data_IF_828788739372
#
_entry.id   IF_828788739372
#
_cell.length_a   1.000
_cell.length_b   1.000
_cell.length_c   1.000
_cell.angle_alpha   90.00
_cell.angle_beta   90.00
_cell.angle_gamma   90.00
#
_symmetry.space_group_name_H-M   'P 1'
#
loop_
_entity.id
_entity.type
_entity.pdbx_description
1 polymer ?
#
# COMPACT_ATOMS: atom_id res chain seq x y z
N UNK A 1 53.45 14.99 47.83
CA UNK A 1 54.78 14.48 46.87
C UNK A 1 53.43 13.65 46.74
N UNK A 2 53.30 13.21 45.08
CA UNK A 2 52.59 12.34 44.70
C UNK A 2 51.50 11.00 45.47
N UNK A 3 50.07 11.20 45.02
CA UNK A 3 49.25 10.25 45.13
C UNK A 3 49.74 9.13 43.51
N UNK A 4 49.88 7.65 43.65
CA UNK A 4 49.58 7.19 42.71
C UNK A 4 48.21 6.38 42.60
N UNK A 5 47.16 6.54 41.50
CA UNK A 5 46.22 6.14 41.43
C UNK A 5 46.21 5.46 39.99
N UNK A 6 45.95 3.96 40.25
CA UNK A 6 45.89 3.18 38.99
C UNK A 6 44.78 3.36 38.08
N UNK A 7 44.51 4.12 37.04
CA UNK A 7 43.50 3.85 35.45
C UNK A 7 43.15 2.37 35.16
N UNK A 8 42.02 2.31 35.39
CA UNK A 8 41.57 0.74 34.93
C UNK A 8 40.98 1.21 33.50
N UNK A 9 41.38 0.95 32.44
CA UNK A 9 40.97 1.03 31.06
C UNK A 9 40.10 0.07 30.97
N UNK A 10 38.29 -0.07 31.19
CA UNK A 10 37.62 -0.74 30.81
C UNK A 10 37.39 -0.21 29.37
N UNK A 11 37.68 -1.12 28.41
CA UNK A 11 37.13 -1.09 27.09
C UNK A 11 35.68 -0.82 27.18
N UNK A 12 34.92 0.27 26.69
CA UNK A 12 33.96 -0.44 26.15
C UNK A 12 33.67 -0.56 24.43
N UNK A 13 33.01 -2.24 24.67
CA UNK A 13 32.80 -2.55 23.21
C UNK A 13 31.63 -1.64 22.66
N UNK A 14 31.92 -0.64 21.56
CA UNK A 14 30.63 -0.56 20.74
C UNK A 14 30.41 -1.33 20.24
N UNK A 15 28.88 -1.82 20.62
CA UNK A 15 28.00 -2.67 20.08
C UNK A 15 27.07 -1.65 19.14
N UNK A 16 27.94 -1.74 17.64
CA UNK A 16 27.31 -1.18 16.43
C UNK A 16 25.66 -1.40 16.45
N UNK A 17 24.73 -0.48 17.02
CA UNK A 17 23.26 -0.59 17.07
C UNK A 17 23.01 -0.34 15.17
N UNK A 18 22.54 -1.24 14.62
CA UNK A 18 21.99 -1.55 13.44
C UNK A 18 20.76 -0.84 13.69
N UNK A 19 20.54 0.82 13.58
CA UNK A 19 19.41 1.00 13.95
C UNK A 19 18.55 0.24 12.56
N UNK A 20 17.56 -0.38 12.40
CA UNK A 20 16.64 -0.84 11.28
C UNK A 20 15.42 0.38 11.56
N UNK A 21 15.82 1.43 10.67
CA UNK A 21 14.52 2.56 10.26
C UNK A 21 13.20 1.41 9.98
N UNK A 22 12.90 0.77 10.77
CA UNK A 22 11.43 -0.04 10.35
C UNK A 22 10.17 1.71 10.42
N UNK A 23 9.79 1.94 8.90
CA UNK A 23 9.22 2.86 8.36
C UNK A 23 7.77 2.61 9.20
N UNK A 24 7.50 3.64 10.22
CA UNK A 24 6.00 3.08 10.94
C UNK A 24 5.28 2.87 9.51
N UNK A 25 4.35 2.36 9.97
CA UNK A 25 3.30 1.77 9.19
C UNK A 25 1.81 1.62 9.86
N UNK A 26 0.74 2.92 9.06
CA UNK A 26 -0.28 3.84 10.44
C UNK A 26 -1.18 2.40 9.72
N UNK A 27 -2.04 1.76 10.88
CA UNK A 27 -3.17 1.10 10.52
C UNK A 27 -4.32 1.51 9.63
N UNK A 28 -5.02 1.19 8.29
CA UNK A 28 -5.88 1.45 7.83
C UNK A 28 -5.63 2.20 6.16
N UNK A 29 -6.30 2.66 5.58
CA UNK A 29 -6.13 3.12 4.27
C UNK A 29 -5.51 4.43 4.28
N UNK A 30 -4.80 4.46 3.21
CA UNK A 30 -4.85 6.30 2.66
C UNK A 30 -5.40 6.61 1.86
N UNK A 31 -6.81 7.01 2.32
CA UNK A 31 -7.83 7.96 1.52
C UNK A 31 -7.12 9.12 1.00
N UNK A 32 -7.17 9.30 -0.42
CA UNK A 32 -7.04 10.63 -1.15
C UNK A 32 -8.56 11.27 -1.81
N UNK A 33 -8.89 12.25 -1.45
CA UNK A 33 -10.08 12.50 -1.62
C UNK A 33 -9.80 13.82 -3.18
N UNK A 34 -10.81 13.71 -3.92
CA UNK A 34 -10.76 14.50 -5.00
C UNK A 34 -11.76 15.45 -5.38
N UNK A 35 -11.81 16.68 -6.05
CA UNK A 35 -12.87 16.71 -6.30
C UNK A 35 -13.31 16.18 -8.28
N UNK A 36 -14.17 16.04 -8.15
CA UNK A 36 -14.22 15.80 -9.63
C UNK A 36 -14.83 13.88 -9.80
N UNK A 37 -15.42 12.96 -10.92
CA UNK A 37 -15.87 11.90 -10.42
C UNK A 37 -14.73 10.98 -10.93
N UNK A 38 -13.40 11.31 -11.49
CA UNK A 38 -12.52 10.57 -11.92
C UNK A 38 -11.44 11.30 -11.66
N UNK A 39 -10.99 11.50 -10.26
CA UNK A 39 -9.81 11.84 -9.69
C UNK A 39 -9.36 13.22 -10.18
N UNK A 40 -9.85 13.79 -10.43
CA UNK A 40 -9.67 15.40 -11.41
C UNK A 40 -8.74 16.19 -10.59
N UNK A 41 -8.82 16.63 -9.40
CA UNK A 41 -8.10 17.38 -8.66
C UNK A 41 -8.06 17.22 -6.86
N UNK A 42 -6.99 16.86 -6.48
CA UNK A 42 -6.67 16.19 -5.66
C UNK A 42 -6.98 17.56 -4.52
N UNK A 43 -7.92 17.47 -3.54
CA UNK A 43 -8.15 17.78 -2.14
C UNK A 43 -7.29 17.98 -0.76
N UNK A 44 -7.98 16.65 -0.35
CA UNK A 44 -6.86 16.28 1.01
C UNK A 44 -6.74 14.63 1.01
N UNK A 45 -5.98 14.52 1.89
CA UNK A 45 -5.44 13.41 1.93
C UNK A 45 -5.46 12.94 3.43
N UNK A 46 -6.03 11.77 3.83
CA UNK A 46 -5.82 11.19 5.29
C UNK A 46 -5.99 9.24 5.00
N UNK A 47 -5.45 9.19 6.57
CA UNK A 47 -5.21 7.83 7.02
C UNK A 47 -6.97 7.76 7.52
N UNK A 48 -7.52 6.35 6.83
CA UNK A 48 -8.93 5.93 7.36
C UNK A 48 -8.82 4.80 8.05
N UNK A 49 -9.20 4.32 9.18
CA UNK A 49 -9.04 3.25 9.85
C UNK A 49 -9.77 2.21 9.42
N UNK A 50 -10.96 2.80 8.52
CA UNK A 50 -12.06 1.74 7.88
C UNK A 50 -12.90 2.76 6.62
N UNK A 51 -12.92 1.89 6.02
CA UNK A 51 -13.93 2.33 4.79
C UNK A 51 -15.68 2.10 5.04
N UNK A 52 -16.23 3.11 5.57
CA UNK A 52 -17.31 3.03 6.06
C UNK A 52 -17.81 4.64 6.68
N UNK A 53 -18.35 4.74 5.69
CA UNK A 53 -18.57 6.16 5.19
C UNK A 53 -20.40 6.19 4.83
N UNK A 54 -21.05 7.21 5.76
CA UNK A 54 -22.09 7.43 4.93
C UNK A 54 -22.49 8.75 5.17
N UNK A 55 -22.05 9.68 4.17
CA UNK A 55 -22.37 11.00 3.71
C UNK A 55 -23.34 11.62 3.34
N UNK A 56 -24.65 10.69 3.31
CA UNK A 56 -25.95 11.30 2.85
C UNK A 56 -25.86 11.80 1.65
N UNK A 57 -26.49 13.46 2.02
CA UNK A 57 -26.38 14.15 1.24
C UNK A 57 -25.12 15.70 1.82
N UNK A 58 -24.53 15.26 2.24
CA UNK A 58 -23.18 16.13 2.94
C UNK A 58 -22.01 15.81 2.50
N UNK A 59 -21.37 16.97 2.22
CA UNK A 59 -19.56 16.82 1.73
C UNK A 59 -18.38 15.76 2.42
N UNK A 60 -17.54 15.04 2.18
CA UNK A 60 -16.68 14.21 3.04
C UNK A 60 -15.92 15.11 4.25
N UNK A 61 -15.73 16.44 3.66
CA UNK A 61 -15.15 17.03 4.73
C UNK A 61 -14.82 18.50 3.67
N UNK A 62 -14.55 19.74 4.41
CA UNK A 62 -14.23 21.15 4.00
C UNK A 62 -13.67 21.52 2.78
N UNK A 63 -13.61 21.62 1.73
CA UNK A 63 -13.22 21.28 0.16
C UNK A 63 -13.70 20.46 -0.48
N UNK A 64 -13.66 19.51 0.05
CA UNK A 64 -14.92 18.05 -1.27
C UNK A 64 -16.07 18.98 -1.75
N UNK A 65 -16.36 18.74 -2.67
CA UNK A 65 -17.93 19.07 -2.91
C UNK A 65 -18.90 17.81 -2.08
N UNK A 66 -20.19 18.09 -2.49
CA UNK A 66 -21.09 17.27 -1.70
C UNK A 66 -21.25 16.44 -2.87
N UNK A 67 -21.54 16.62 -4.36
CA UNK A 67 -21.59 16.26 -5.38
C UNK A 67 -20.39 16.39 -6.20
N UNK A 68 -20.25 15.18 -7.20
CA UNK A 68 -19.45 15.41 -8.09
C UNK A 68 -18.03 14.92 -7.31
N UNK A 69 -17.42 13.77 -6.80
CA UNK A 69 -16.38 13.83 -5.88
C UNK A 69 -15.83 11.94 -5.96
N UNK A 70 -14.45 11.89 -6.01
CA UNK A 70 -14.26 10.67 -6.17
C UNK A 70 -13.25 10.54 -4.54
N UNK A 71 -13.00 8.98 -4.38
CA UNK A 71 -11.93 8.66 -3.41
C UNK A 71 -11.09 7.82 -4.15
N UNK A 72 -10.20 7.73 -3.63
CA UNK A 72 -9.15 6.40 -3.79
C UNK A 72 -8.52 5.93 -2.18
N UNK A 73 -8.81 4.66 -1.99
CA UNK A 73 -8.30 4.51 -1.04
C UNK A 73 -7.48 3.38 -0.90
N UNK A 74 -6.03 3.27 -0.52
CA UNK A 74 -5.15 2.27 -0.78
C UNK A 74 -4.42 1.71 0.76
N UNK A 75 -3.87 0.47 0.69
CA UNK A 75 -3.58 0.20 1.53
C UNK A 75 -2.65 -1.38 1.19
N UNK A 76 -2.27 -2.06 1.92
CA UNK A 76 -1.50 -3.35 1.90
C UNK A 76 -2.24 -4.32 2.80
N UNK A 77 -2.95 -5.34 2.41
CA UNK A 77 -4.07 -6.22 3.13
C UNK A 77 -2.83 -7.34 3.55
N UNK A 78 -2.85 -8.32 4.40
CA UNK A 78 -2.36 -9.57 4.91
C UNK A 78 -3.31 -10.27 5.51
N UNK A 79 -3.83 -11.50 4.96
CA UNK A 79 -4.66 -12.52 5.30
C UNK A 79 -4.34 -13.13 6.42
N UNK A 80 -4.82 -12.93 7.39
CA UNK A 80 -4.71 -12.62 9.00
C UNK A 80 -4.80 -14.34 9.45
N UNK A 81 -4.89 -15.12 8.61
CA UNK A 81 -5.23 -16.89 9.22
C UNK A 81 -3.94 -17.15 9.07
N UNK A 82 -3.58 -18.53 10.23
CA UNK A 82 -2.81 -18.64 10.67
C UNK A 82 -1.33 -19.84 9.21
N UNK A 83 -2.71 -20.75 8.76
CA UNK A 83 -1.91 -21.18 7.77
C UNK A 83 -2.87 -22.04 7.09
N UNK A 84 -2.44 -22.63 5.80
CA UNK A 84 -2.83 -23.01 4.74
C UNK A 84 -3.89 -21.93 4.10
N UNK A 85 -4.22 -22.32 3.06
CA UNK A 85 -5.07 -21.29 2.81
C UNK A 85 -6.85 -20.96 3.08
N UNK A 86 -7.24 -19.68 3.05
CA UNK A 86 -8.65 -19.31 2.92
C UNK A 86 -9.29 -18.70 2.24
N UNK A 87 -10.66 -18.87 2.30
CA UNK A 87 -11.42 -17.96 0.92
C UNK A 87 -11.97 -17.00 1.66
N UNK A 88 -11.43 -16.38 1.53
CA UNK A 88 -11.83 -14.51 1.69
C UNK A 88 -12.91 -14.06 0.75
N UNK A 89 -14.14 -13.13 1.38
CA UNK A 89 -14.97 -12.51 0.44
C UNK A 89 -14.50 -10.99 0.75
N UNK A 90 -14.50 -10.29 0.09
CA UNK A 90 -14.77 -8.65 -0.10
C UNK A 90 -16.16 -8.19 -1.12
N UNK A 91 -16.77 -6.93 0.10
CA UNK A 91 -17.96 -6.87 -0.43
C UNK A 91 -17.68 -5.35 -0.51
N UNK A 92 -18.06 -4.72 -1.49
CA UNK A 92 -18.03 -3.09 -1.57
C UNK A 92 -19.90 -2.72 -1.42
N UNK A 93 -20.66 -1.76 -0.59
CA UNK A 93 -21.40 -1.58 -1.01
C UNK A 93 -21.46 0.12 -1.33
N UNK A 94 -21.91 0.58 -2.39
CA UNK A 94 -21.60 2.00 -2.83
C UNK A 94 -22.59 3.04 -3.48
N UNK A 95 -22.61 3.98 -3.54
CA UNK A 95 -23.65 4.87 -3.75
C UNK A 95 -22.52 6.03 -3.84
N UNK A 96 -22.12 6.23 -5.55
CA UNK A 96 -22.53 5.58 -6.86
C UNK A 96 -21.41 4.56 -6.73
N UNK A 97 -20.73 4.84 -7.83
CA UNK A 97 -19.88 3.94 -8.76
C UNK A 97 -18.42 3.53 -7.52
N UNK A 98 -17.97 2.00 -8.21
CA UNK A 98 -16.83 1.36 -7.05
C UNK A 98 -16.10 0.52 -8.09
N UNK A 99 -14.72 0.95 -7.68
CA UNK A 99 -13.49 -0.23 -8.63
C UNK A 99 -13.15 -0.83 -7.30
N UNK A 100 -12.78 -2.08 -7.01
CA UNK A 100 -12.25 -2.59 -6.22
C UNK A 100 -11.03 -3.56 -6.37
N UNK A 101 -9.79 -3.04 -6.17
CA UNK A 101 -8.74 -4.10 -6.98
C UNK A 101 -8.44 -4.96 -5.70
N UNK A 102 -7.63 -5.95 -6.16
CA UNK A 102 -6.98 -6.69 -4.82
C UNK A 102 -5.43 -7.53 -5.78
N UNK A 103 -4.51 -6.92 -5.22
CA UNK A 103 -3.03 -6.69 -6.11
C UNK A 103 -3.32 -5.48 -7.11
N UNK A 104 -3.12 -5.80 -8.48
CA UNK A 104 -3.32 -4.74 -9.39
C UNK A 104 -4.56 -5.27 -10.28
N UNK A 105 -5.44 -6.18 -9.89
CA UNK A 105 -6.30 -6.44 -11.08
C UNK A 105 -8.06 -6.15 -10.15
N UNK A 106 -8.28 -5.50 -10.80
CA UNK A 106 -9.63 -5.66 -11.14
C UNK A 106 -10.69 -6.24 -10.61
N UNK A 107 -11.11 -5.93 -9.61
CA UNK A 107 -11.91 -7.49 -9.34
C UNK A 107 -12.87 -7.34 -9.12
N UNK A 108 -13.69 -6.04 -8.92
CA UNK A 108 -14.80 -5.63 -9.08
C UNK A 108 -14.72 -3.82 -9.56
N UNK A 109 -15.76 -3.83 -10.98
CA UNK A 109 -15.52 -2.58 -11.74
C UNK A 109 -17.30 -2.46 -12.07
N UNK A 110 -17.50 -1.65 -11.26
CA UNK A 110 -19.06 -0.65 -11.14
C UNK A 110 -18.89 0.58 -11.35
N UNK A 111 -17.85 1.34 -12.38
CA UNK A 111 -17.78 2.31 -12.35
C UNK A 111 -18.85 3.38 -13.32
N UNK A 112 -19.94 3.57 -12.72
CA UNK A 112 -21.17 3.52 -13.06
C UNK A 112 -21.85 4.15 -12.31
N UNK A 113 -22.98 5.24 -12.53
CA UNK A 113 -23.97 6.05 -11.75
C UNK A 113 -25.12 4.82 -11.41
N UNK A 114 -24.93 4.97 -9.72
CA UNK A 114 -25.92 3.72 -9.58
C UNK A 114 -26.23 4.58 -8.25
N UNK A 115 -27.92 3.74 -7.71
CA UNK A 115 -28.17 4.02 -6.13
C UNK A 115 -27.03 3.06 -5.76
N UNK A 116 -27.58 3.54 -3.86
CA UNK A 116 -26.62 2.38 -3.54
C UNK A 116 -27.17 0.62 -3.24
N UNK A 117 -25.97 -0.01 -4.27
CA UNK A 117 -25.94 -1.29 -4.39
C UNK A 117 -24.54 -2.33 -3.81
N UNK A 118 -24.52 -3.50 -3.84
CA UNK A 118 -23.94 -4.40 -3.14
C UNK A 118 -23.07 -5.43 -4.39
N UNK A 119 -21.76 -5.07 -4.15
CA UNK A 119 -20.96 -6.17 -5.10
C UNK A 119 -19.99 -7.24 -4.15
N UNK A 120 -19.56 -8.11 -4.60
CA UNK A 120 -18.82 -9.00 -4.31
C UNK A 120 -17.57 -9.99 -5.27
N UNK A 121 -15.83 -9.79 -4.53
CA UNK A 121 -15.42 -11.15 -4.71
C UNK A 121 -15.18 -11.58 -3.89
N UNK A 122 -14.68 -13.36 -4.33
CA UNK A 122 -14.50 -13.99 -3.66
C UNK A 122 -12.92 -14.81 -3.89
N UNK A 123 -11.95 -14.71 -3.38
CA UNK A 123 -10.60 -15.31 -3.17
C UNK A 123 -10.00 -16.31 -2.79
N UNK A 124 -9.46 -16.98 -2.64
CA UNK A 124 -8.17 -17.74 -1.95
C UNK A 124 -6.93 -17.20 -1.55
N UNK A 125 -6.53 -17.02 -0.25
CA UNK A 125 -5.50 -16.45 -0.09
C UNK A 125 -4.98 -17.58 1.11
N UNK A 126 -3.01 -17.07 0.89
CA UNK A 126 -2.12 -18.36 1.96
C UNK A 126 -2.69 -17.55 2.88
N UNK A 127 -1.92 -18.35 4.29
CA UNK A 127 -1.64 -17.45 4.99
C UNK A 127 -0.55 -16.51 5.20
N UNK A 128 -0.76 -15.06 5.86
CA UNK A 128 0.21 -14.15 5.79
C UNK A 128 0.26 -13.52 4.29
N UNK A 129 -0.54 -14.19 3.02
CA UNK A 129 -0.39 -13.45 1.94
C UNK A 129 -0.42 -12.15 2.21
N UNK A 130 0.55 -11.26 1.79
CA UNK A 130 -0.03 -9.66 1.43
C UNK A 130 -0.30 -9.23 0.14
N UNK A 131 -0.89 -8.43 -0.23
CA UNK A 131 -1.25 -8.11 -1.65
C UNK A 131 -2.20 -6.06 -1.14
N UNK A 132 -1.54 -5.63 -2.32
CA UNK A 132 -2.46 -3.95 -2.34
C UNK A 132 -3.60 -4.38 -2.59
N UNK A 133 -4.71 -3.75 -1.73
CA UNK A 133 -6.01 -3.33 -1.57
C UNK A 133 -6.60 -1.77 -1.71
N UNK A 134 -6.96 -1.81 -2.87
CA UNK A 134 -7.17 -0.20 -3.64
C UNK A 134 -8.33 -0.43 -3.45
N UNK A 135 -9.60 0.28 -3.19
CA UNK A 135 -10.77 0.88 -3.40
C UNK A 135 -11.27 2.43 -4.21
N UNK A 136 -11.70 1.99 -5.36
CA UNK A 136 -12.09 3.58 -5.85
C UNK A 136 -13.46 3.72 -6.07
N UNK A 137 -13.46 5.02 -5.47
CA UNK A 137 -15.27 5.20 -5.46
C UNK A 137 -15.11 6.77 -5.81
N UNK A 138 -16.66 6.52 -6.61
CA UNK A 138 -17.09 8.47 -6.94
C UNK A 138 -18.35 8.23 -6.17
N UNK A 139 -19.18 9.78 -6.14
CA UNK A 139 -19.99 10.36 -5.89
C UNK A 139 -20.75 11.01 -7.19
N UNK A 140 -21.51 10.64 -7.84
CA UNK A 140 -22.16 12.08 -8.87
C UNK A 140 -22.66 13.01 -8.59
N UNK A 141 -24.24 12.54 -7.94
CA UNK A 141 -25.49 13.54 -7.61
C UNK A 141 -26.30 12.56 -6.56
N UNK A 142 -26.76 13.42 -5.03
CA UNK A 142 -27.07 12.89 -4.29
C UNK A 142 -26.74 12.20 -3.15
N UNK A 143 -27.03 10.82 -2.47
CA UNK A 143 -26.88 10.35 -1.37
C UNK A 143 -25.76 9.17 -1.61
N UNK A 144 -24.54 9.82 -0.95
CA UNK A 144 -23.02 9.37 -0.98
C UNK A 144 -22.91 8.11 0.21
N UNK A 145 -22.45 7.05 0.06
CA UNK A 145 -22.08 5.94 0.74
C UNK A 145 -21.14 5.04 0.06
N UNK A 146 -19.95 4.80 1.10
CA UNK A 146 -19.11 4.15 0.55
C UNK A 146 -19.09 2.86 1.64
N UNK A 147 -19.00 1.75 1.93
CA UNK A 147 -18.45 0.80 2.85
C UNK A 147 -17.74 -0.58 1.88
N UNK A 148 -16.51 -1.15 2.60
CA UNK A 148 -16.19 -2.10 2.74
C UNK A 148 -16.16 -3.25 3.21
N UNK A 149 -16.52 -4.29 3.12
CA UNK A 149 -15.99 -5.41 4.25
C UNK A 149 -15.08 -6.77 3.66
N UNK A 150 -14.76 -7.49 4.75
CA UNK A 150 -13.53 -8.69 4.21
C UNK A 150 -14.15 -9.66 5.05
N UNK A 151 -14.93 -10.71 4.68
CA UNK A 151 -15.36 -12.00 5.78
C UNK A 151 -14.49 -12.79 4.89
N UNK A 152 -14.11 -14.14 6.05
CA UNK A 152 -13.37 -15.11 6.28
C UNK A 152 -14.81 -16.24 5.78
N UNK A 153 -14.76 -16.71 4.86
CA UNK A 153 -15.84 -17.88 4.50
C UNK A 153 -15.75 -18.94 5.44
N UNK A 154 -14.79 -19.29 5.93
CA UNK A 154 -14.34 -20.61 6.82
C UNK A 154 -14.83 -20.30 8.22
N UNK A 155 -14.76 -19.27 8.79
CA UNK A 155 -15.25 -18.81 10.09
C UNK A 155 -16.64 -18.22 9.77
N UNK A 156 -17.09 -17.10 8.72
CA UNK A 156 -18.21 -16.31 8.58
C UNK A 156 -18.15 -15.23 9.13
N UNK A 157 -16.66 -14.79 9.81
CA UNK A 157 -16.17 -13.94 11.01
C UNK A 157 -15.90 -12.44 9.81
N UNK A 158 -16.04 -11.17 9.51
CA UNK A 158 -15.49 -10.02 9.15
C UNK A 158 -14.12 -9.96 10.00
N UNK A 159 -13.32 -9.74 8.70
CA UNK A 159 -11.77 -9.40 9.07
C UNK A 159 -11.81 -7.95 9.26
N UNK A 160 -11.26 -7.42 10.58
CA UNK A 160 -11.23 -5.84 10.84
C UNK A 160 -10.06 -5.73 9.87
N UNK A 161 -10.38 -4.27 9.51
CA UNK A 161 -9.48 -3.55 8.39
C UNK A 161 -8.39 -2.73 9.31
N UNK A 162 -8.44 -2.66 9.98
CA UNK A 162 -7.69 -1.80 11.31
C UNK A 162 -6.65 -2.72 11.76
N UNK A 163 -6.53 -3.88 11.74
CA UNK A 163 -5.57 -5.21 12.27
C UNK A 163 -4.78 -5.55 10.88
N UNK A 164 -5.59 -5.67 9.54
CA UNK A 164 -4.87 -6.73 8.53
C UNK A 164 -4.51 -5.63 7.04
N UNK A 165 -5.42 -4.45 7.61
CA UNK A 165 -4.85 -3.22 6.23
C UNK A 165 -3.93 -2.08 6.89
N UNK A 166 -2.43 -1.67 6.48
CA UNK A 166 -1.51 -0.86 6.77
C UNK A 166 -1.52 -0.04 5.26
N UNK A 167 -1.62 1.08 6.16
CA UNK A 167 -0.94 2.00 5.13
C UNK A 167 0.96 2.41 5.53
N UNK A 168 1.69 2.37 4.09
CA UNK A 168 3.23 2.52 4.43
C UNK A 168 2.96 3.96 4.59
N UNK A 169 3.63 4.73 6.01
CA UNK A 169 4.17 5.94 5.94
C UNK A 169 5.21 6.79 4.82
N UNK A 170 5.15 5.78 3.77
CA UNK A 170 6.17 5.92 2.59
C UNK A 170 5.49 4.50 1.13
N UNK A 171 5.07 5.11 0.02
CA UNK A 171 4.50 4.96 -0.78
C UNK A 171 4.90 3.29 -1.38
N UNK A 172 5.17 2.37 -0.19
CA UNK A 172 5.63 1.09 -0.24
C UNK A 172 6.21 0.48 0.84
N UNK A 173 5.12 -0.72 1.46
CA UNK A 173 5.82 -1.31 2.63
C UNK A 173 6.83 -2.55 1.93
N UNK A 174 8.30 -2.86 2.15
CA UNK A 174 8.91 -4.05 2.56
C UNK A 174 8.17 -4.68 4.13
N UNK A 175 8.57 -6.17 3.77
CA UNK A 175 8.55 -6.44 5.09
C UNK A 175 8.83 -7.88 5.18
N UNK A 176 9.30 -7.99 6.05
CA UNK A 176 10.40 -9.46 6.51
C UNK A 176 9.67 -10.35 6.03
N UNK A 177 10.11 -11.66 5.49
CA UNK A 177 9.76 -12.95 5.07
C UNK A 177 11.18 -13.48 6.06
N UNK A 178 10.61 -14.23 6.94
CA UNK A 178 11.83 -15.36 8.01
C UNK A 178 11.86 -16.48 7.93
N UNK A 179 12.24 -16.70 6.00
CA UNK A 179 12.50 -18.56 5.63
C UNK A 179 14.15 -18.88 5.75
N UNK A 180 14.44 -19.74 5.80
CA UNK A 180 15.99 -20.14 5.99
C UNK A 180 16.87 -19.70 4.87
N UNK A 181 18.15 -19.45 4.96
CA UNK A 181 19.51 -20.21 4.54
C UNK A 181 19.23 -19.09 2.86
N UNK A 182 18.51 -18.20 2.24
CA UNK A 182 18.80 -17.59 1.55
C UNK A 182 19.00 -16.02 1.03
N UNK A 183 19.91 -15.67 0.82
CA UNK A 183 19.79 -13.81 0.86
C UNK A 183 19.07 -13.36 0.17
N UNK A 184 17.66 -13.61 0.26
CA UNK A 184 16.24 -12.94 -0.31
C UNK A 184 15.83 -11.98 0.37
N UNK A 185 15.01 -10.83 -0.49
CA UNK A 185 14.55 -10.08 -0.12
C UNK A 185 12.90 -9.84 -0.52
N UNK A 186 12.27 -10.08 -0.15
CA UNK A 186 10.68 -10.07 -0.74
C UNK A 186 10.23 -8.87 -0.43
N UNK A 187 9.43 -7.22 -1.37
CA UNK A 187 9.04 -6.58 -1.85
C UNK A 187 7.49 -6.66 -2.15
N UNK A 188 6.76 -5.81 -1.57
CA UNK A 188 5.14 -5.57 -1.98
C UNK A 188 5.11 -4.37 -1.99
N UNK A 189 4.01 -3.65 -2.61
CA UNK A 189 4.11 -2.25 -2.87
C UNK A 189 2.34 -2.02 -3.03
N UNK A 190 2.08 -0.71 -3.26
CA UNK A 190 1.10 -0.26 -3.71
C UNK A 190 1.62 0.82 -4.66
N UNK A 191 0.81 0.77 -5.95
CA UNK A 191 1.46 1.43 -6.85
C UNK A 191 1.50 2.83 -6.73
N UNK A 192 2.51 3.55 -7.17
CA UNK A 192 2.55 5.00 -7.15
C UNK A 192 1.59 5.53 -8.29
N UNK A 193 0.46 6.26 -8.16
CA UNK A 193 -0.98 6.73 -8.73
C UNK A 193 -1.10 8.06 -9.19
N UNK A 194 0.41 8.42 -8.67
CA UNK A 194 0.33 10.36 -9.35
C UNK A 194 1.10 10.16 -10.51
N UNK A 195 1.17 10.73 -11.19
CA UNK A 195 2.21 11.48 -12.47
C UNK A 195 3.67 12.76 -11.49
N UNK A 196 4.58 12.94 -12.15
CA UNK A 196 5.16 14.18 -11.83
C UNK A 196 4.90 15.39 -11.75
N UNK A 197 3.69 15.68 -12.46
CA UNK A 197 2.81 16.96 -12.54
C UNK A 197 1.68 16.99 -12.05
N UNK A 198 1.55 16.06 -11.05
CA UNK A 198 0.54 15.44 -9.88
C UNK A 198 -1.32 15.05 -10.49
N UNK A 199 -0.61 15.15 -11.79
CA UNK A 199 -1.87 14.27 -12.66
C UNK A 199 -2.31 12.58 -11.67
N UNK A 200 -3.55 12.40 -11.80
CA UNK A 200 -3.73 10.57 -11.23
C UNK A 200 -3.39 9.90 -12.73
N UNK A 201 -3.31 8.96 -12.11
CA UNK A 201 -2.81 7.70 -12.96
C UNK A 201 -3.98 6.77 -13.18
N UNK A 202 -4.67 6.34 -13.18
CA UNK A 202 -5.18 4.64 -13.18
C UNK A 202 -4.95 3.81 -13.26
N UNK A 203 -4.65 2.60 -12.58
CA UNK A 203 -4.46 1.32 -12.52
C UNK A 203 -4.13 0.95 -13.91
N UNK A 204 -5.46 1.27 -14.90
CA UNK A 204 -5.40 0.41 -15.98
C UNK A 204 -4.54 1.42 -17.04
N UNK A 205 -3.98 2.23 -16.59
CA UNK A 205 -3.05 2.98 -17.72
C UNK A 205 -1.53 2.48 -17.37
N UNK A 206 -1.24 1.83 -16.37
CA UNK A 206 -0.10 1.27 -15.76
C UNK A 206 0.59 0.57 -16.99
N UNK A 207 1.81 0.75 -17.92
CA UNK A 207 2.50 -0.21 -18.81
C UNK A 207 3.52 -1.62 -17.54
N UNK A 208 4.11 -0.87 -16.97
CA UNK A 208 5.02 -1.75 -15.87
C UNK A 208 5.36 -0.92 -14.81
N UNK A 209 6.13 -1.51 -13.77
CA UNK A 209 7.06 -1.23 -12.81
C UNK A 209 8.14 -1.37 -13.04
N UNK A 210 8.95 -0.10 -12.45
CA UNK A 210 10.36 -0.15 -12.65
C UNK A 210 11.18 -0.33 -10.69
N UNK A 211 11.76 -1.43 -10.18
CA UNK A 211 12.53 -1.55 -9.09
C UNK A 211 13.35 -0.45 -9.46
N UNK A 212 14.10 0.72 -8.83
CA UNK A 212 15.26 1.11 -8.44
C UNK A 212 15.95 0.55 -7.13
N UNK A 213 17.06 0.27 -7.66
CA UNK A 213 17.63 -0.09 -6.21
C UNK A 213 19.41 -0.18 -6.22
N UNK A 214 20.14 -0.27 -5.01
CA UNK A 214 21.16 -0.23 -5.03
C UNK A 214 22.02 -0.70 -3.60
N UNK A 215 23.42 -0.38 -3.29
CA UNK A 215 23.81 0.01 -1.60
C UNK A 215 24.02 1.03 -1.58
N UNK A 216 23.28 1.80 -2.05
CA UNK A 216 23.61 3.45 -1.60
C UNK A 216 22.12 4.33 -1.74
N UNK A 217 21.19 4.60 -0.78
CA UNK A 217 20.44 5.22 -0.31
C UNK A 217 20.40 6.58 -1.81
N UNK A 218 21.80 6.96 -2.02
CA UNK A 218 21.79 8.28 -3.23
C UNK A 218 21.70 7.70 -4.51
N UNK A 219 21.97 6.53 -4.58
CA UNK A 219 22.74 6.00 -6.01
C UNK A 219 21.77 4.78 -5.94
N UNK A 220 20.59 4.21 -6.54
CA UNK A 220 19.73 3.69 -7.08
C UNK A 220 19.77 3.48 -8.35
N UNK A 221 20.92 2.89 -8.73
CA UNK A 221 21.48 2.94 -10.28
C UNK A 221 21.24 1.53 -10.48
N UNK A 222 20.74 0.36 -9.89
CA UNK A 222 20.23 -0.60 -10.63
C UNK A 222 18.83 -0.86 -10.75
N UNK A 223 18.08 -0.61 -12.01
CA UNK A 223 16.51 -1.18 -12.60
C UNK A 223 16.46 -2.11 -12.96
N UNK A 224 15.17 -3.03 -12.14
CA UNK A 224 14.48 -4.30 -12.54
C UNK A 224 13.09 -3.94 -12.84
N UNK A 225 12.74 -4.04 -13.85
CA UNK A 225 11.46 -3.98 -14.61
C UNK A 225 10.21 -4.98 -14.44
N UNK A 226 9.07 -4.86 -13.52
CA UNK A 226 8.06 -5.93 -13.77
C UNK A 226 6.92 -5.19 -14.50
N UNK A 227 6.04 -6.32 -14.77
CA UNK A 227 4.79 -6.28 -15.80
C UNK A 227 3.62 -5.34 -14.80
N UNK A 228 2.79 -4.78 -15.07
CA UNK A 228 1.91 -3.73 -14.88
C UNK A 228 0.82 -4.85 -13.82
N UNK A 229 0.63 -5.95 -13.71
CA UNK A 229 0.31 -7.03 -13.17
C UNK A 229 0.53 -7.69 -11.41
N UNK A 230 2.10 -7.11 -11.55
CA UNK A 230 3.18 -7.38 -10.62
C UNK A 230 2.73 -6.14 -9.51
N UNK A 231 2.72 -6.76 -8.19
CA UNK A 231 2.70 -5.98 -7.00
C UNK A 231 3.69 -6.46 -5.62
N UNK A 232 4.16 -7.47 -6.00
CA UNK A 232 5.18 -7.72 -4.90
C UNK A 232 6.75 -8.26 -6.15
N UNK A 233 7.55 -8.97 -5.21
CA UNK A 233 9.06 -8.97 -6.30
C UNK A 233 9.83 -9.76 -4.96
N UNK A 234 10.80 -10.64 -5.05
CA UNK A 234 11.42 -11.49 -4.20
C UNK A 234 12.68 -11.21 -5.03
N UNK A 235 13.55 -10.77 -4.30
CA UNK A 235 14.94 -11.11 -5.01
C UNK A 235 16.08 -11.90 -4.26
N UNK A 236 16.54 -12.78 -5.18
CA UNK A 236 17.04 -14.23 -4.65
C UNK A 236 18.82 -14.04 -4.63
N UNK A 237 19.56 -14.82 -4.08
CA UNK A 237 20.63 -14.68 -3.49
C UNK A 237 21.50 -13.00 -3.73
N UNK A 238 21.07 -12.17 -3.16
CA UNK A 238 21.59 -11.33 -2.93
C UNK A 238 22.79 -11.06 -2.14
N UNK A 239 24.07 -10.33 -2.11
CA UNK A 239 25.15 -10.33 -1.90
C UNK A 239 24.77 -9.48 -0.53
N UNK A 240 25.81 -9.92 0.67
CA UNK A 240 25.67 -9.26 2.09
C UNK A 240 26.01 -7.92 1.84
N UNK A 241 25.09 -6.94 2.53
CA UNK A 241 25.06 -5.39 2.83
C UNK A 241 23.76 -4.84 2.68
N UNK A 242 24.15 -3.40 2.67
CA UNK A 242 22.79 -3.09 2.80
C UNK A 242 22.58 -2.58 1.51
N UNK A 243 20.95 -2.81 1.62
CA UNK A 243 20.11 -2.35 -0.05
C UNK A 243 18.99 -1.33 0.50
N UNK A 244 18.82 -1.01 -0.67
CA UNK A 244 17.64 0.13 -0.94
C UNK A 244 17.21 -0.02 -2.02
N UNK A 245 15.80 0.42 -1.99
CA UNK A 245 14.85 -0.11 -2.98
C UNK A 245 13.66 1.11 -3.03
N UNK A 246 12.84 1.32 -4.01
CA UNK A 246 12.22 2.44 -4.21
C UNK A 246 11.33 1.91 -5.87
N UNK A 247 9.96 2.51 -5.92
CA UNK A 247 9.18 1.92 -6.81
C UNK A 247 8.85 2.99 -7.75
N UNK A 248 8.76 3.19 -8.88
CA UNK A 248 8.14 3.79 -10.15
C UNK A 248 7.41 2.97 -11.07
N UNK A 249 5.94 3.92 -11.17
CA UNK A 249 5.53 3.67 -12.29
C UNK A 249 5.31 4.57 -13.67
N UNK A 250 5.38 3.46 -14.79
CA UNK A 250 5.33 4.15 -15.70
C UNK A 250 4.46 3.84 -16.93
N UNK A 251 3.44 4.77 -16.92
CA UNK A 251 2.06 4.38 -17.60
C UNK A 251 2.44 4.36 -19.25
N UNK A 252 0.97 3.97 -19.90
CA UNK A 252 0.99 3.56 -21.67
C UNK A 252 1.40 4.63 -22.70
N UNK A 253 1.73 5.79 -21.61
CA UNK A 253 2.34 7.54 -22.61
C UNK A 253 4.07 7.33 -22.27
N UNK A 254 4.27 6.89 -21.77
CA UNK A 254 5.75 6.54 -21.24
C UNK A 254 6.42 7.45 -20.04
N UNK A 255 5.10 7.90 -19.40
CA UNK A 255 5.41 9.33 -18.56
C UNK A 255 5.25 8.47 -16.98
N UNK A 256 6.04 9.34 -16.19
CA UNK A 256 6.26 8.22 -14.72
C UNK A 256 5.75 9.05 -13.09
N UNK A 257 5.63 8.05 -13.01
CA UNK A 257 5.17 8.38 -11.62
C UNK A 257 6.46 9.39 -10.32
N UNK A 258 6.99 9.71 -9.62
CA UNK A 258 7.83 10.44 -8.07
C UNK A 258 7.96 8.67 -7.78
N UNK A 259 8.89 8.78 -7.51
CA UNK A 259 9.64 7.38 -6.94
C UNK A 259 8.76 7.44 -5.30
N UNK A 260 7.97 5.95 -5.06
CA UNK A 260 8.03 5.45 -3.81
C UNK A 260 8.99 6.02 -3.01
N UNK A 261 8.00 6.02 -1.59
CA UNK A 261 9.26 6.57 -0.37
C UNK A 261 10.30 5.19 -0.44
N UNK A 262 11.43 5.53 -0.05
CA UNK A 262 13.24 4.39 -0.03
C UNK A 262 12.50 3.43 1.27
N UNK A 263 12.38 2.04 0.75
CA UNK A 263 12.59 0.78 2.14
C UNK A 263 14.53 1.05 1.67
N UNK A 264 14.50 -0.26 2.98
CA UNK A 264 16.19 -0.34 3.36
C UNK A 264 16.13 -1.86 4.01
N UNK A 265 17.35 -2.65 3.37
CA UNK A 265 17.42 -3.75 4.14
C UNK A 265 18.41 -4.36 4.22
N UNK A 266 19.61 -4.59 5.29
CA UNK A 266 20.57 -5.12 5.18
C UNK A 266 20.59 -7.10 5.61
N UNK A 267 21.84 -7.35 4.72
CA UNK A 267 21.92 -9.04 4.91
C UNK A 267 23.53 -9.16 4.97
N UNK A 268 23.14 -10.31 6.02
CA UNK A 268 24.46 -10.42 7.00
C UNK A 268 25.14 -11.67 6.43
#
# INVERSE_FOLDING_TARGET
>A
MTLSKLVCITGCLLLGSSATIAHASTPGFFGEYYKGNNFNSLIHSRVDSDINFHWSYSNPMKGVPADSFSVRWSGLFTAPHRSGTRKNRFTTTTDDGVKLYLGNKAVIDQWKRQGKQRHSHEVSLSAGQRLPLIMEYYENEGSAFAYLTITDLATGADIPISKTVITPDSKTAATKETGASNNSISLSWIAPLTRMDGTSIALSEIDHYRILYGNSAKELVNVHKLDSDQSSYTFQDLPKGNWYFSIIVVDQSGLESPRSGMVSKSLE
#
